data_IF_238757665654
#
_entry.id   IF_238757665654
#
_cell.length_a   1.000
_cell.length_b   1.000
_cell.length_c   1.000
_cell.angle_alpha   90.00
_cell.angle_beta   90.00
_cell.angle_gamma   90.00
#
_symmetry.space_group_name_H-M   'P 1'
#
loop_
_entity.id
_entity.type
_entity.pdbx_description
1 polymer ?
#
# COMPACT_ATOMS: atom_id res chain seq x y z
N UNK A 1 -18.68 -11.29 11.05
CA UNK A 1 -18.01 -10.81 9.58
C UNK A 1 -16.86 -11.67 9.19
N UNK A 2 -16.27 -12.16 8.32
CA UNK A 2 -15.83 -13.29 7.45
C UNK A 2 -14.71 -12.85 7.18
N UNK A 3 -13.68 -12.14 7.76
CA UNK A 3 -12.20 -11.81 6.86
C UNK A 3 -11.50 -12.18 5.71
N UNK A 4 -11.92 -13.57 5.89
CA UNK A 4 -11.08 -14.70 5.03
C UNK A 4 -11.70 -14.85 3.59
N UNK A 5 -12.35 -13.56 2.86
CA UNK A 5 -13.09 -13.86 1.76
C UNK A 5 -12.86 -12.27 0.61
N UNK A 6 -11.35 -11.38 1.42
CA UNK A 6 -11.02 -10.19 0.69
C UNK A 6 -9.22 -10.61 0.33
N UNK A 7 -8.97 -11.94 0.27
CA UNK A 7 -7.34 -11.64 -0.51
C UNK A 7 -7.08 -12.56 -1.38
N UNK A 8 -6.35 -12.51 -2.55
CA UNK A 8 -5.88 -13.32 -3.50
C UNK A 8 -4.60 -13.83 -3.03
N UNK A 9 -4.73 -14.56 -3.14
CA UNK A 9 -2.76 -15.44 -3.47
C UNK A 9 -2.24 -16.18 -4.23
N UNK A 10 -1.29 -15.41 -4.67
CA UNK A 10 -0.24 -16.23 -5.67
C UNK A 10 0.63 -17.00 -5.29
N UNK A 11 0.78 -18.59 -5.92
CA UNK A 11 1.45 -19.40 -5.44
C UNK A 11 2.86 -20.19 -6.39
N UNK A 12 3.65 -19.69 -6.17
CA UNK A 12 4.62 -21.22 -6.94
C UNK A 12 5.53 -21.59 -6.28
N UNK A 13 6.22 -22.31 -7.12
CA UNK A 13 7.36 -23.07 -6.67
C UNK A 13 8.31 -22.52 -5.05
N UNK A 14 8.85 -20.99 -5.82
CA UNK A 14 9.89 -20.25 -4.81
C UNK A 14 9.07 -19.61 -4.40
N UNK A 15 8.29 -18.39 -4.56
CA UNK A 15 7.35 -17.61 -3.75
C UNK A 15 5.80 -17.79 -3.55
N UNK A 16 5.64 -17.46 -2.49
CA UNK A 16 4.08 -16.98 -2.57
C UNK A 16 3.76 -15.71 -2.16
N UNK A 17 2.35 -15.05 -2.20
CA UNK A 17 2.36 -13.20 -2.55
C UNK A 17 0.83 -13.43 -2.12
N UNK A 18 0.25 -12.58 -0.74
CA UNK A 18 -0.81 -12.39 -0.58
C UNK A 18 -1.27 -10.98 -0.84
N UNK A 19 -2.51 -10.67 -1.31
CA UNK A 19 -2.95 -9.38 -1.77
C UNK A 19 -4.37 -9.16 -1.32
N UNK A 20 -4.55 -7.77 -0.63
CA UNK A 20 -6.24 -7.54 -0.47
C UNK A 20 -6.81 -6.92 -1.63
N UNK A 21 -8.30 -7.42 -2.44
CA UNK A 21 -8.65 -7.05 -3.38
C UNK A 21 -8.92 -6.32 -3.16
N UNK A 22 -9.26 -5.10 -1.82
CA UNK A 22 -9.73 -3.84 -1.90
C UNK A 22 -8.48 -2.84 -1.34
N UNK A 23 -8.02 -1.96 -1.80
CA UNK A 23 -6.77 -1.41 -1.88
C UNK A 23 -5.84 -1.70 -2.18
N UNK A 24 -5.84 -2.99 -2.64
CA UNK A 24 -4.75 -3.65 -3.04
C UNK A 24 -3.61 -3.56 -2.48
N UNK A 25 -3.63 -3.95 -1.59
CA UNK A 25 -2.14 -4.12 -0.42
C UNK A 25 -1.63 -5.39 -0.54
N UNK A 26 0.00 -5.32 -0.42
CA UNK A 26 0.34 -6.74 -0.35
C UNK A 26 0.66 -6.75 1.44
N UNK A 27 -0.28 -7.69 1.74
CA UNK A 27 0.20 -8.57 3.22
C UNK A 27 1.08 -9.41 3.09
N UNK A 28 1.63 -10.29 2.55
CA UNK A 28 2.55 -10.98 2.65
C UNK A 28 3.73 -11.54 1.45
N UNK A 29 4.76 -11.52 1.02
CA UNK A 29 5.70 -12.11 0.37
C UNK A 29 6.45 -13.14 0.98
N UNK A 30 6.05 -14.32 0.51
CA UNK A 30 7.12 -15.54 1.45
C UNK A 30 7.87 -15.81 0.36
N UNK A 31 9.32 -15.83 0.44
CA UNK A 31 10.18 -16.67 -0.16
C UNK A 31 10.74 -18.03 0.24
N UNK A 32 10.78 -19.12 -0.57
CA UNK A 32 11.26 -20.05 -0.01
C UNK A 32 12.62 -19.83 -0.31
N UNK A 33 13.90 -20.18 0.18
CA UNK A 33 15.24 -20.10 -0.16
C UNK A 33 15.58 -21.76 -1.25
N UNK A 34 16.61 -20.90 -2.42
CA UNK A 34 16.69 -22.27 -3.22
C UNK A 34 17.50 -23.85 -2.56
N UNK A 35 18.08 -23.78 -1.39
CA UNK A 35 18.06 -25.04 -0.78
C UNK A 35 17.52 -25.55 -0.43
N UNK A 36 16.81 -26.99 0.48
CA UNK A 36 16.61 -27.66 0.78
C UNK A 36 15.97 -27.50 2.16
N UNK A 37 16.68 -26.95 2.41
CA UNK A 37 16.19 -26.77 4.42
C UNK A 37 16.53 -25.35 4.49
N UNK A 38 16.26 -24.27 3.61
CA UNK A 38 16.29 -22.88 3.26
C UNK A 38 15.45 -22.34 4.17
N UNK A 39 14.96 -22.10 5.35
CA UNK A 39 14.35 -21.50 6.26
C UNK A 39 13.53 -20.53 5.19
N UNK A 40 11.96 -20.72 5.26
CA UNK A 40 10.55 -19.74 4.59
C UNK A 40 10.72 -18.31 5.26
N UNK A 41 10.66 -17.72 4.60
CA UNK A 41 10.50 -15.41 5.33
C UNK A 41 9.55 -14.61 4.12
N UNK A 42 8.97 -14.53 5.28
CA UNK A 42 8.32 -13.03 4.58
C UNK A 42 8.72 -11.89 4.22
N UNK A 43 9.14 -11.11 3.48
CA UNK A 43 10.24 -10.25 2.85
C UNK A 43 9.52 -8.72 3.20
N UNK A 44 8.35 -8.89 3.49
CA UNK A 44 7.59 -7.54 3.73
C UNK A 44 7.28 -7.00 5.05
N UNK A 45 7.56 -5.86 5.41
CA UNK A 45 7.06 -5.53 6.97
C UNK A 45 5.55 -4.92 6.53
N UNK A 46 4.87 -5.66 7.45
CA UNK A 46 3.29 -5.78 7.80
C UNK A 46 2.35 -5.22 9.16
N UNK A 47 1.55 -5.73 8.86
CA UNK A 47 0.55 -5.96 10.30
C UNK A 47 -0.01 -7.46 9.92
N UNK A 48 -0.04 -7.98 11.90
CA UNK A 48 -0.04 -9.00 11.90
C UNK A 48 -1.91 -8.96 11.61
N UNK A 49 -2.72 -8.27 11.76
CA UNK A 49 -4.10 -7.46 11.75
C UNK A 49 -4.81 -7.49 10.19
N UNK A 50 -5.53 -8.26 9.25
CA UNK A 50 -6.05 -7.65 8.23
C UNK A 50 -6.75 -6.37 8.16
N UNK A 51 -7.52 -6.72 9.39
CA UNK A 51 -8.13 -5.48 9.28
C UNK A 51 -7.41 -3.69 9.87
N UNK A 52 -6.40 -4.35 10.26
CA UNK A 52 -5.32 -2.93 10.54
C UNK A 52 -4.98 -2.69 9.05
N UNK A 53 -5.00 -3.04 7.52
CA UNK A 53 -4.30 -2.44 6.48
C UNK A 53 -5.97 -1.86 5.79
N UNK A 54 -7.23 -1.69 6.29
CA UNK A 54 -8.31 -1.20 5.63
C UNK A 54 -8.14 -0.48 6.68
N UNK A 55 -7.82 0.16 7.77
CA UNK A 55 -8.13 1.25 8.70
C UNK A 55 -6.69 1.62 8.55
N UNK A 56 -5.24 1.53 7.79
CA UNK A 56 -4.15 1.84 8.12
C UNK A 56 -4.05 3.40 7.28
N UNK A 57 -5.33 3.76 6.79
CA UNK A 57 -5.32 5.39 6.60
C UNK A 57 -4.54 6.35 7.54
N UNK A 58 -4.48 5.77 8.96
CA UNK A 58 -3.45 6.86 9.71
C UNK A 58 -2.36 7.40 9.74
N UNK A 59 -1.28 6.23 9.50
CA UNK A 59 0.09 6.81 9.48
C UNK A 59 1.23 5.70 8.67
N UNK A 60 0.90 4.83 8.42
CA UNK A 60 2.07 4.07 7.52
C UNK A 60 1.58 3.06 6.06
N UNK A 61 1.64 3.63 5.01
CA UNK A 61 1.00 3.20 3.41
C UNK A 61 2.01 1.70 3.11
N UNK A 62 1.81 1.00 4.08
CA UNK A 62 2.57 -0.44 4.07
C UNK A 62 2.08 -0.95 2.78
N UNK A 63 3.43 -1.50 1.74
CA UNK A 63 2.80 -2.33 0.34
C UNK A 63 1.34 -2.06 -0.25
N UNK A 64 0.48 -0.46 0.07
CA UNK A 64 0.04 -0.11 -0.56
C UNK A 64 -0.05 0.35 -2.72
N UNK A 65 -0.90 0.08 -2.78
CA UNK A 65 -1.31 0.94 -4.62
C UNK A 65 -1.28 2.36 -4.31
N UNK A 66 -0.33 2.99 -4.30
CA UNK A 66 -0.49 4.49 -4.06
C UNK A 66 -0.61 5.09 -6.12
N UNK A 67 -1.53 6.17 -5.81
CA UNK A 67 -1.72 6.60 -6.86
C UNK A 67 -3.21 7.36 -6.71
N UNK A 68 -3.41 8.72 -7.81
CA UNK A 68 -2.85 8.63 -9.28
C UNK A 68 -1.39 9.44 -9.07
N UNK A 69 -0.93 9.74 -8.36
CA UNK A 69 0.62 10.56 -8.10
C UNK A 69 0.69 9.75 -7.15
N UNK A 70 2.00 9.50 -6.76
CA UNK A 70 2.68 8.77 -5.66
C UNK A 70 3.47 10.04 -5.06
N UNK A 71 3.58 10.31 -3.66
CA UNK A 71 4.24 11.09 -3.23
C UNK A 71 3.68 12.33 -2.75
N UNK A 72 4.56 13.63 -3.46
CA UNK A 72 3.88 15.02 -3.03
C UNK A 72 3.97 15.99 -4.22
N UNK A 73 2.99 16.26 -4.64
CA UNK A 73 2.75 17.33 -5.39
C UNK A 73 2.84 18.78 -4.28
N UNK A 74 3.32 19.84 -5.33
CA UNK A 74 2.83 20.97 -4.53
C UNK A 74 1.63 21.55 -4.22
N UNK A 75 1.21 22.37 -2.88
CA UNK A 75 0.30 22.47 -2.95
C UNK A 75 0.02 23.57 -3.17
N UNK A 76 -1.53 24.03 -3.57
CA UNK A 76 -2.04 25.21 -4.45
C UNK A 76 -2.60 24.54 -6.06
N UNK A 77 -2.36 25.50 -6.85
CA UNK A 77 -2.91 25.18 -8.59
C UNK A 77 -1.88 24.51 -9.05
N UNK A 78 -2.16 22.79 -9.26
CA UNK A 78 -1.26 22.72 -10.74
C UNK A 78 -1.81 22.75 -11.66
N UNK A 79 -1.32 22.87 -12.79
CA UNK A 79 -1.78 22.55 -14.29
C UNK A 79 -0.93 21.33 -15.06
N UNK A 80 -1.82 20.47 -15.63
CA UNK A 80 -1.21 19.91 -16.77
C UNK A 80 -1.54 20.01 -17.80
N UNK A 81 -0.45 19.81 -18.74
CA UNK A 81 -0.27 19.97 -19.94
C UNK A 81 -1.48 20.07 -21.14
N UNK A 82 -2.64 19.25 -20.27
CA UNK A 82 -4.26 19.54 -20.81
C UNK A 82 -5.27 20.76 -20.72
N UNK A 83 -4.42 21.81 -19.76
CA UNK A 83 -4.14 23.11 -19.54
C UNK A 83 -5.91 22.58 -18.29
N UNK A 84 -5.83 21.05 -17.91
CA UNK A 84 -6.92 21.04 -16.65
C UNK A 84 -6.10 21.73 -15.55
N UNK A 85 -6.64 22.03 -14.04
CA UNK A 85 -5.93 22.19 -13.23
C UNK A 85 -6.92 21.48 -11.83
N UNK A 86 -5.39 21.37 -11.02
CA UNK A 86 -6.02 20.61 -9.61
C UNK A 86 -5.39 21.00 -8.49
N UNK A 87 -6.26 21.44 -8.36
CA UNK A 87 -6.10 22.51 -6.38
C UNK A 87 -5.99 21.39 -5.27
N UNK A 88 -4.53 21.60 -5.04
CA UNK A 88 -4.73 20.54 -4.19
C UNK A 88 -4.36 21.40 -1.99
N UNK A 89 -5.13 21.02 -1.19
CA UNK A 89 -4.64 21.13 0.07
C UNK A 89 -3.83 21.14 0.76
N UNK A 90 -3.17 22.41 1.90
CA UNK A 90 -1.94 21.91 2.38
C UNK A 90 -1.10 23.44 2.35
N UNK A 91 -1.92 24.24 1.88
CA UNK A 91 -1.26 25.91 2.59
C UNK A 91 -1.77 26.45 3.93
N UNK A 92 -2.75 25.96 3.98
CA UNK A 92 -3.95 26.80 5.49
C UNK A 92 -3.52 26.57 6.62
N UNK A 93 -2.04 26.10 6.97
CA UNK A 93 -1.61 25.74 8.30
C UNK A 93 -0.07 26.57 7.87
N UNK A 94 -0.67 27.77 8.59
CA UNK A 94 0.49 28.59 8.34
C UNK A 94 0.64 30.08 8.24
N UNK A 95 -0.80 30.79 8.84
CA UNK A 95 -0.84 32.59 9.11
C UNK A 95 -1.70 32.57 10.35
N UNK A 96 -1.92 31.98 11.25
CA UNK A 96 -2.78 32.78 12.23
C UNK A 96 -1.66 32.93 13.38
N UNK A 97 -0.97 34.08 13.82
CA UNK A 97 -1.20 34.85 14.78
C UNK A 97 -0.48 34.38 16.10
#
# INVERSE_FOLDING_TARGET
MSSAQDETKLETPHLSASVLQHGHHFTSLVVRGSEPDAATTDALGGFADLDAYHNSVTRAFFNCIVGRYANRMPAGESRFSTGAKIQLTGTDQGQSS
#
